data_IF_646575893894
#
_entry.id   IF_646575893894
#
_cell.length_a   1.000
_cell.length_b   1.000
_cell.length_c   1.000
_cell.angle_alpha   90.00
_cell.angle_beta   90.00
_cell.angle_gamma   90.00
#
_symmetry.space_group_name_H-M   'P 1'
#
loop_
_entity.id
_entity.type
_entity.pdbx_description
1 polymer ?
#
# COMPACT_ATOMS: atom_id res chain seq x y z
N UNK A 1 -7.98 -8.51 -8.41
CA UNK A 1 -6.90 -7.31 -8.31
C UNK A 1 -6.30 -8.33 -7.02
N UNK A 2 -5.15 -7.46 -6.80
CA UNK A 2 -4.22 -7.72 -5.79
C UNK A 2 -3.23 -6.54 -5.73
N UNK A 3 -3.37 -6.20 -4.06
CA UNK A 3 -2.92 -4.76 -3.66
C UNK A 3 -1.09 -5.04 -2.87
N UNK A 4 -0.30 -4.96 -3.39
CA UNK A 4 0.95 -5.31 -2.52
C UNK A 4 1.15 -3.54 -1.97
N UNK A 5 1.98 -4.13 -1.01
CA UNK A 5 2.63 -2.98 0.05
C UNK A 5 3.96 -3.42 0.09
N UNK A 6 4.67 -2.28 -0.07
CA UNK A 6 6.29 -2.91 -0.05
C UNK A 6 6.97 -1.63 1.08
N UNK A 7 7.75 -2.12 1.84
CA UNK A 7 8.26 -1.21 3.00
C UNK A 7 9.68 -0.95 2.36
N UNK A 8 9.84 -0.97 1.29
CA UNK A 8 11.46 -0.32 0.84
C UNK A 8 11.36 -0.29 -0.54
N UNK A 9 12.52 0.65 -1.11
CA UNK A 9 11.90 0.77 -2.77
C UNK A 9 12.67 -0.30 -3.58
N UNK A 10 13.24 -1.24 -2.84
CA UNK A 10 14.08 -2.60 -4.43
C UNK A 10 13.26 -3.25 -4.18
N UNK A 11 11.86 -3.96 -3.24
CA UNK A 11 11.05 -4.85 -3.01
C UNK A 11 9.98 -4.84 -4.45
N UNK A 12 9.61 -3.43 -4.78
CA UNK A 12 8.27 -3.07 -5.99
C UNK A 12 8.94 -3.57 -7.00
N UNK A 13 10.45 -3.16 -7.73
CA UNK A 13 11.17 -3.19 -8.55
C UNK A 13 11.75 -5.26 -8.92
N UNK A 14 11.78 -5.64 -7.55
CA UNK A 14 11.74 -7.30 -7.66
C UNK A 14 10.57 -7.87 -8.22
N UNK A 15 8.96 -7.24 -7.44
CA UNK A 15 7.98 -8.07 -7.60
C UNK A 15 7.40 -7.40 -9.32
N UNK A 16 7.82 -6.29 -10.03
CA UNK A 16 7.86 -5.59 -10.90
C UNK A 16 8.14 -6.84 -12.27
N UNK A 17 9.71 -7.09 -12.08
CA UNK A 17 10.27 -8.02 -12.77
C UNK A 17 9.46 -9.55 -12.82
N UNK A 18 9.18 -10.25 -11.84
CA UNK A 18 8.13 -11.23 -11.59
C UNK A 18 6.91 -10.99 -12.65
N UNK A 19 6.73 -9.91 -12.81
CA UNK A 19 5.40 -9.81 -13.20
C UNK A 19 5.22 -9.56 -14.64
N UNK A 20 6.69 -8.52 -14.80
CA UNK A 20 7.20 -8.46 -16.16
C UNK A 20 6.88 -9.70 -17.19
N UNK A 21 6.76 -10.52 -16.81
CA UNK A 21 6.40 -11.88 -17.99
C UNK A 21 4.92 -12.14 -18.37
N UNK A 22 4.39 -11.12 -17.65
CA UNK A 22 2.89 -11.45 -17.54
C UNK A 22 2.16 -10.05 -18.51
N UNK A 23 2.85 -9.04 -18.28
CA UNK A 23 1.91 -8.19 -18.64
C UNK A 23 2.86 -6.79 -18.57
N UNK A 24 2.29 -5.31 -19.08
CA UNK A 24 2.54 -4.22 -19.27
C UNK A 24 3.14 -3.74 -17.43
N UNK A 25 3.96 -3.51 -17.03
CA UNK A 25 4.35 -2.73 -15.95
C UNK A 25 4.13 -1.14 -16.24
N UNK A 26 3.20 -0.26 -14.92
CA UNK A 26 3.43 1.03 -15.19
C UNK A 26 4.10 1.79 -13.60
N UNK A 27 5.36 2.43 -13.82
CA UNK A 27 4.97 3.36 -12.71
C UNK A 27 4.78 4.86 -12.80
N UNK A 28 3.66 5.19 -11.73
CA UNK A 28 3.37 6.37 -11.54
C UNK A 28 4.59 7.36 -10.93
N UNK A 29 4.84 8.35 -10.86
CA UNK A 29 6.04 9.27 -10.78
C UNK A 29 6.00 10.99 -10.54
N UNK A 30 6.28 11.44 -9.61
CA UNK A 30 6.61 12.84 -9.46
C UNK A 30 7.82 13.15 -9.86
N UNK A 31 8.90 13.78 -11.25
CA UNK A 31 9.56 14.04 -11.26
C UNK A 31 10.70 13.35 -11.13
N UNK A 32 11.87 13.18 -10.45
CA UNK A 32 12.88 12.64 -9.88
C UNK A 32 12.53 11.36 -8.85
N UNK A 33 12.37 10.09 -8.92
CA UNK A 33 11.99 8.97 -8.45
C UNK A 33 13.21 8.19 -8.50
N UNK A 34 13.36 7.53 -7.04
CA UNK A 34 14.75 7.22 -6.62
C UNK A 34 14.27 5.25 -7.43
N UNK A 35 12.88 4.87 -7.18
CA UNK A 35 12.68 3.61 -8.47
C UNK A 35 12.63 3.60 -9.52
N UNK A 36 12.37 4.97 -10.69
CA UNK A 36 12.93 4.98 -12.29
C UNK A 36 14.09 4.10 -12.23
N UNK A 37 15.15 4.51 -11.80
CA UNK A 37 16.51 3.49 -12.36
C UNK A 37 16.33 2.36 -11.61
N UNK A 38 16.06 1.98 -10.09
CA UNK A 38 16.08 0.54 -9.57
C UNK A 38 15.14 -0.26 -10.73
N UNK A 39 13.91 0.11 -11.44
CA UNK A 39 12.65 -0.51 -12.23
C UNK A 39 13.18 -0.40 -13.27
N UNK A 40 13.97 0.39 -14.20
CA UNK A 40 14.50 0.15 -15.61
C UNK A 40 15.57 -0.89 -15.58
N UNK A 41 16.07 -1.20 -14.73
CA UNK A 41 17.31 -1.57 -14.40
C UNK A 41 17.02 -3.34 -14.38
N UNK A 42 15.86 -3.70 -14.05
CA UNK A 42 15.00 -4.70 -13.64
C UNK A 42 13.94 -5.42 -14.41
N UNK A 43 13.35 -4.57 -15.27
CA UNK A 43 12.22 -4.49 -16.13
C UNK A 43 12.80 -4.07 -17.47
N UNK A 44 12.94 -4.49 -18.82
CA UNK A 44 13.04 -4.13 -19.94
C UNK A 44 12.17 -2.95 -20.49
N UNK A 45 11.10 -2.80 -20.18
CA UNK A 45 10.10 -1.83 -21.03
C UNK A 45 8.66 -1.44 -19.97
N UNK A 46 9.55 -0.58 -18.80
CA UNK A 46 8.31 0.29 -17.87
C UNK A 46 7.80 1.24 -18.45
N UNK A 47 6.80 1.39 -18.67
CA UNK A 47 6.21 2.69 -19.19
C UNK A 47 5.84 3.67 -17.52
N UNK A 48 7.02 4.72 -17.94
CA UNK A 48 7.26 5.69 -16.95
C UNK A 48 6.06 6.99 -17.28
N UNK A 49 5.06 7.12 -16.12
CA UNK A 49 4.01 7.61 -16.04
C UNK A 49 4.10 9.34 -14.85
N UNK A 50 4.31 10.68 -15.65
CA UNK A 50 4.88 11.42 -15.12
C UNK A 50 2.61 12.16 -14.29
N UNK A 51 2.83 12.28 -13.31
CA UNK A 51 1.34 12.28 -12.75
C UNK A 51 0.87 13.88 -12.77
N UNK A 52 2.04 14.77 -13.42
CA UNK A 52 1.78 16.21 -12.94
C UNK A 52 1.67 16.57 -15.26
N UNK A 53 2.51 15.36 -15.93
CA UNK A 53 2.02 14.75 -17.25
C UNK A 53 1.14 15.33 -17.78
N UNK A 54 1.03 15.24 -19.22
CA UNK A 54 0.11 14.67 -20.27
C UNK A 54 -0.65 13.65 -20.28
N UNK A 55 1.18 12.54 -20.29
CA UNK A 55 0.60 11.19 -20.25
C UNK A 55 -0.07 10.62 -19.00
N UNK A 56 -0.60 11.08 -17.96
CA UNK A 56 -1.68 10.58 -17.09
C UNK A 56 -2.59 10.07 -17.90
N UNK A 57 -3.29 10.85 -18.59
CA UNK A 57 -4.60 10.80 -19.64
C UNK A 57 -4.67 10.20 -21.09
N UNK A 58 -2.89 9.79 -20.85
CA UNK A 58 -3.23 9.00 -22.68
C UNK A 58 -2.79 7.65 -21.99
N UNK A 59 -2.72 7.18 -20.52
CA UNK A 59 -2.08 5.64 -20.78
C UNK A 59 -3.77 5.23 -21.42
N UNK A 60 -3.41 3.95 -21.43
CA UNK A 60 -4.34 2.88 -21.71
C UNK A 60 -4.23 2.17 -20.07
N UNK A 61 -5.15 1.68 -19.23
CA UNK A 61 -4.99 1.12 -18.20
C UNK A 61 -5.17 -0.26 -17.84
N UNK A 62 -5.98 -0.46 -19.30
CA UNK A 62 -6.58 -2.13 -19.37
C UNK A 62 -5.46 -2.79 -19.83
N UNK A 63 -4.49 -1.96 -20.27
CA UNK A 63 -3.30 -2.78 -20.98
C UNK A 63 -1.86 -3.13 -20.07
N UNK A 64 -2.16 -2.58 -18.66
CA UNK A 64 -1.00 -2.91 -17.55
C UNK A 64 -1.40 -3.83 -16.52
N UNK A 65 -0.59 -4.29 -16.20
CA UNK A 65 -1.06 -5.54 -15.62
C UNK A 65 -0.68 -4.99 -14.57
N UNK A 66 0.15 -4.62 -13.64
CA UNK A 66 0.97 -3.87 -12.73
C UNK A 66 1.26 -2.40 -12.37
N UNK A 67 0.68 -1.55 -11.76
CA UNK A 67 0.70 -0.33 -11.77
C UNK A 67 1.51 -0.12 -10.08
N UNK A 68 2.81 0.32 -9.89
CA UNK A 68 3.69 0.92 -9.70
C UNK A 68 3.44 2.38 -9.08
N UNK A 69 2.93 2.58 -7.99
CA UNK A 69 2.51 4.51 -7.67
C UNK A 69 3.84 4.36 -5.98
N UNK A 70 5.18 5.36 -6.66
CA UNK A 70 5.64 6.22 -5.60
C UNK A 70 5.04 6.89 -5.01
N UNK A 71 4.76 6.83 -3.57
CA UNK A 71 3.92 7.67 -2.95
C UNK A 71 4.60 8.51 -1.77
N UNK A 72 5.13 9.51 -1.80
CA UNK A 72 5.74 10.63 -1.06
C UNK A 72 4.77 11.30 -0.46
N UNK A 73 4.80 12.05 0.62
CA UNK A 73 3.90 12.76 1.27
C UNK A 73 3.70 14.05 -0.01
N UNK A 74 4.93 14.70 -0.45
CA UNK A 74 5.06 15.65 -1.35
C UNK A 74 4.36 15.88 -2.76
N UNK A 75 4.50 13.93 -3.01
CA UNK A 75 3.38 13.87 -4.06
C UNK A 75 1.72 13.70 -3.72
N UNK A 76 1.95 13.18 -2.96
CA UNK A 76 -0.03 13.37 -2.53
C UNK A 76 -0.67 14.93 -2.00
N UNK A 77 0.31 15.26 -1.36
CA UNK A 77 -0.15 16.80 -1.13
C UNK A 77 0.40 18.36 -2.48
N UNK A 78 0.77 17.55 -3.59
CA UNK A 78 0.80 17.62 -4.70
C UNK A 78 -0.36 18.30 -5.61
N UNK A 79 -0.64 19.18 -6.59
CA UNK A 79 -1.70 19.46 -7.26
C UNK A 79 -1.96 17.75 -8.50
N UNK A 80 -0.96 17.15 -8.35
CA UNK A 80 -1.35 15.93 -9.10
C UNK A 80 -1.48 14.99 -8.58
N UNK A 81 -0.82 14.86 -7.15
CA UNK A 81 -1.66 14.12 -5.83
C UNK A 81 -2.89 13.62 -6.11
N UNK A 82 -3.86 14.80 -6.14
CA UNK A 82 -5.55 14.53 -5.86
C UNK A 82 -6.01 13.93 -7.44
N UNK A 83 -5.03 13.88 -8.26
CA UNK A 83 -6.11 13.61 -9.82
C UNK A 83 -4.81 12.16 -9.62
N UNK A 84 -4.00 11.15 -9.13
CA UNK A 84 -3.16 10.12 -8.52
C UNK A 84 -4.31 9.00 -8.06
N UNK A 85 -4.88 9.98 -7.10
CA UNK A 85 -5.23 9.50 -5.82
C UNK A 85 -7.09 9.38 -6.62
N UNK A 86 -7.43 10.05 -7.41
CA UNK A 86 -8.89 9.63 -7.82
C UNK A 86 -8.77 8.78 -9.46
N UNK A 87 -7.28 8.91 -10.03
CA UNK A 87 -7.33 7.83 -10.81
C UNK A 87 -6.98 6.55 -10.36
N UNK A 88 -6.21 6.39 -9.27
CA UNK A 88 -5.76 4.97 -8.08
C UNK A 88 -7.50 4.48 -8.09
N UNK A 89 -8.33 5.00 -7.15
CA UNK A 89 -9.26 5.23 -6.48
C UNK A 89 -10.36 4.31 -7.76
N UNK A 90 -10.68 5.07 -8.92
CA UNK A 90 -11.19 4.38 -9.87
C UNK A 90 -10.82 2.95 -10.87
N UNK A 91 -9.08 2.86 -10.74
CA UNK A 91 -8.92 1.86 -11.26
C UNK A 91 -8.83 0.52 -10.84
N UNK A 92 -8.78 0.48 -8.76
CA UNK A 92 -9.29 -0.38 -8.01
C UNK A 92 -10.67 -0.64 -8.02
N UNK A 93 -11.85 -0.05 -8.53
CA UNK A 93 -12.97 -0.94 -8.84
C UNK A 93 -13.33 -1.70 -9.86
N UNK A 94 -12.30 -1.36 -10.72
CA UNK A 94 -12.31 -2.42 -12.03
C UNK A 94 -11.89 -4.01 -12.07
N UNK A 95 -10.90 -3.93 -10.70
CA UNK A 95 -10.93 -5.00 -10.34
C UNK A 95 -9.55 -6.28 -11.00
N UNK A 96 -9.20 -5.57 -12.48
CA UNK A 96 -7.95 -6.84 -13.21
C UNK A 96 -6.68 -6.35 -13.07
N UNK A 97 -6.58 -4.98 -12.36
CA UNK A 97 -5.02 -3.84 -12.37
C UNK A 97 -4.84 -4.60 -11.39
N UNK A 98 -3.53 -5.09 -10.86
CA UNK A 98 -2.54 -5.08 -9.75
C UNK A 98 -1.93 -4.04 -9.03
N UNK A 99 -1.60 -3.58 -8.08
CA UNK A 99 -1.56 -2.14 -7.72
C UNK A 99 -0.27 -2.55 -6.25
N UNK A 100 1.01 -2.09 -6.97
CA UNK A 100 1.98 -1.89 -5.66
C UNK A 100 2.28 -0.15 -5.25
N UNK A 101 2.63 0.00 -4.39
CA UNK A 101 2.68 1.22 -3.30
C UNK A 101 4.04 1.08 -2.58
N UNK A 102 4.71 1.97 -2.96
CA UNK A 102 6.40 2.32 -2.55
C UNK A 102 6.19 3.48 -1.76
N UNK A 103 7.48 3.63 -1.06
CA UNK A 103 7.21 5.03 -0.11
C UNK A 103 6.75 5.26 1.10
N UNK A 104 7.37 5.98 2.02
CA UNK A 104 6.87 6.48 3.51
C UNK A 104 5.80 6.53 3.79
N UNK A 105 4.82 7.02 2.84
CA UNK A 105 3.06 7.91 2.66
C UNK A 105 2.42 6.55 2.65
N UNK A 106 2.65 5.20 3.04
CA UNK A 106 2.31 3.94 2.21
C UNK A 106 0.63 4.04 2.86
N UNK A 107 0.33 4.74 4.33
CA UNK A 107 -0.78 4.90 5.14
C UNK A 107 -2.13 5.34 4.12
N UNK A 108 -2.02 6.09 3.20
CA UNK A 108 -2.66 6.38 2.27
C UNK A 108 -3.56 5.37 1.79
N UNK A 109 -3.23 4.17 1.73
CA UNK A 109 -4.14 3.12 0.96
C UNK A 109 -5.44 2.53 2.01
N UNK A 110 -5.35 3.06 2.88
CA UNK A 110 -6.40 2.75 4.38
C UNK A 110 -7.04 4.01 4.81
N UNK A 111 -8.00 4.17 5.89
CA UNK A 111 -9.10 4.75 6.60
C UNK A 111 -8.93 5.56 6.66
N UNK A 112 -9.84 6.35 6.41
CA UNK A 112 -10.03 7.93 6.95
C UNK A 112 -9.38 8.35 8.75
N UNK A 113 -8.38 8.99 9.24
CA UNK A 113 -8.71 9.74 10.45
C UNK A 113 -9.24 10.89 10.43
N UNK A 114 -10.23 11.15 11.58
CA UNK A 114 -10.97 12.97 11.41
C UNK A 114 -10.19 13.92 11.65
N UNK A 115 -8.88 13.79 11.67
CA UNK A 115 -7.79 14.72 11.94
C UNK A 115 -7.88 15.69 10.35
N UNK A 116 -8.17 15.15 9.12
CA UNK A 116 -8.32 15.91 7.94
C UNK A 116 -7.38 16.39 7.48
N UNK A 117 -6.05 15.43 7.66
CA UNK A 117 -4.31 15.64 6.83
C UNK A 117 -4.36 14.77 5.59
N UNK A 118 -4.76 13.10 5.92
CA UNK A 118 -4.47 12.36 5.20
C UNK A 118 -5.59 11.34 4.91
N UNK A 119 -6.41 11.75 3.56
CA UNK A 119 -7.68 10.83 3.01
C UNK A 119 -6.90 9.83 2.03
N UNK A 120 -7.10 8.85 2.66
CA UNK A 120 -6.48 7.18 2.16
C UNK A 120 -7.71 6.97 0.92
N UNK A 121 -7.54 5.93 -0.03
CA UNK A 121 -7.72 5.24 -1.07
C UNK A 121 -8.55 4.17 -0.42
N UNK A 122 -8.57 3.95 1.09
CA UNK A 122 -9.40 3.06 1.24
C UNK A 122 -9.60 1.71 0.49
N UNK A 123 -8.44 1.76 -0.41
CA UNK A 123 -8.10 0.13 -0.79
C UNK A 123 -8.28 -0.79 -0.06
N UNK A 124 -7.95 -1.12 1.44
CA UNK A 124 -7.93 -2.34 2.57
C UNK A 124 -8.95 -1.46 3.41
N UNK A 125 -10.37 -1.95 3.44
CA UNK A 125 -11.42 -1.61 4.48
C UNK A 125 -11.01 -1.60 6.03
N UNK A 126 -11.30 0.02 6.11
CA UNK A 126 -11.14 0.13 7.66
C UNK A 126 -9.71 -0.68 7.95
N UNK A 127 -8.89 -0.07 7.36
CA UNK A 127 -7.43 -0.33 7.94
C UNK A 127 -6.56 0.85 8.01
N UNK A 128 -5.63 0.29 8.78
CA UNK A 128 -4.38 1.96 9.37
C UNK A 128 -3.03 1.22 8.45
N UNK A 129 -2.73 1.48 7.71
CA UNK A 129 -0.97 0.95 6.99
C UNK A 129 -0.22 1.84 7.76
N UNK A 130 0.81 1.37 8.10
CA UNK A 130 1.92 1.37 8.93
C UNK A 130 3.06 0.92 7.78
N UNK A 131 3.62 1.69 7.04
CA UNK A 131 4.75 1.42 5.86
C UNK A 131 6.21 1.09 6.41
N UNK A 132 6.01 1.58 8.22
CA UNK A 132 7.60 0.81 8.66
C UNK A 132 7.19 1.31 10.11
N UNK A 133 7.39 -0.12 10.65
CA UNK A 133 6.89 0.09 12.02
C UNK A 133 7.86 0.33 13.39
N UNK A 134 9.09 0.41 12.52
CA UNK A 134 10.36 0.89 13.18
C UNK A 134 10.75 2.55 13.02
N UNK A 135 9.90 3.29 12.28
CA UNK A 135 9.63 4.81 12.29
C UNK A 135 8.27 5.35 13.24
N UNK A 136 7.90 4.28 13.22
CA UNK A 136 6.72 4.82 14.13
C UNK A 136 6.98 5.28 15.78
N UNK A 137 6.66 6.56 16.27
CA UNK A 137 7.28 7.19 17.38
C UNK A 137 7.21 6.84 18.55
N UNK A 138 5.18 6.07 18.45
CA UNK A 138 4.94 5.29 19.47
C UNK A 138 3.80 4.50 18.63
N UNK A 139 3.89 3.16 18.79
CA UNK A 139 3.25 2.05 18.17
C UNK A 139 1.92 2.03 19.45
N UNK A 140 2.32 1.90 20.84
CA UNK A 140 1.42 2.20 21.53
C UNK A 140 -0.10 3.42 21.65
N UNK A 141 0.60 4.56 21.07
CA UNK A 141 -0.17 5.56 20.89
C UNK A 141 -1.20 5.29 19.67
N UNK A 142 -0.48 4.85 18.56
CA UNK A 142 -1.21 4.30 17.40
C UNK A 142 -2.17 3.21 17.43
N UNK A 143 -2.05 2.29 17.90
CA UNK A 143 -2.80 0.97 18.56
C UNK A 143 -4.03 1.80 19.16
N UNK A 144 -3.62 2.65 20.19
CA UNK A 144 -4.36 2.76 20.90
C UNK A 144 -5.74 3.78 19.97
N UNK A 145 -5.62 4.76 19.01
CA UNK A 145 -6.50 5.12 17.98
C UNK A 145 -7.27 4.62 17.13
N UNK A 146 -6.43 3.22 16.84
CA UNK A 146 -6.94 2.46 16.02
C UNK A 146 -7.94 1.59 16.60
N UNK A 147 -7.79 1.03 17.28
CA UNK A 147 -8.43 0.50 18.93
C UNK A 147 -9.53 1.15 18.90
N UNK A 148 -9.46 2.85 19.11
CA UNK A 148 -11.18 3.81 19.50
C UNK A 148 -11.66 3.35 18.61
N UNK A 149 -11.42 3.62 17.17
CA UNK A 149 -11.92 4.28 15.68
C UNK A 149 -12.73 2.30 15.15
N UNK A 150 -12.24 1.17 16.31
CA UNK A 150 -12.23 0.13 15.74
C UNK A 150 -12.27 -0.07 14.13
N UNK A 151 -10.93 0.23 14.01
CA UNK A 151 -10.33 0.03 12.28
C UNK A 151 -8.88 -1.17 12.68
N UNK A 152 -8.67 -1.75 11.87
CA UNK A 152 -8.00 -3.03 11.64
C UNK A 152 -6.25 -2.31 11.32
N UNK A 153 -5.31 -3.27 11.57
CA UNK A 153 -4.07 -2.29 10.93
C UNK A 153 -2.74 -3.31 10.47
N UNK A 154 -2.42 -2.88 9.95
CA UNK A 154 -1.06 -3.77 8.92
C UNK A 154 -0.14 -3.10 9.41
N UNK A 155 1.05 -3.48 9.69
CA UNK A 155 2.30 -2.75 10.12
C UNK A 155 3.27 -3.81 9.06
N UNK A 156 4.59 -2.77 8.62
CA UNK A 156 5.36 -3.75 8.40
C UNK A 156 7.02 -3.36 9.03
N UNK A 157 7.76 -4.11 8.93
CA UNK A 157 8.67 -4.11 9.53
C UNK A 157 9.72 -4.83 8.50
N UNK A 158 10.41 -3.90 7.67
CA UNK A 158 11.43 -3.85 6.47
C UNK A 158 12.65 -5.02 6.86
N UNK A 159 12.94 -5.41 5.69
CA UNK A 159 12.34 -5.38 4.51
C UNK A 159 11.17 -6.16 3.95
N UNK A 160 10.13 -5.92 3.68
CA UNK A 160 8.99 -6.66 3.34
C UNK A 160 8.16 -6.30 2.77
N UNK A 161 7.37 -7.18 1.76
CA UNK A 161 5.74 -6.74 0.99
C UNK A 161 5.04 -8.06 1.29
N UNK A 162 3.60 -6.87 1.69
CA UNK A 162 2.61 -7.62 2.00
C UNK A 162 1.45 -7.07 0.96
N UNK A 163 0.55 -8.40 0.54
CA UNK A 163 0.02 -8.90 -0.93
C UNK A 163 -1.33 -8.93 -0.10
N UNK A 164 -2.49 -8.39 -0.28
CA UNK A 164 -3.49 -8.16 0.49
C UNK A 164 -4.68 -8.42 -0.83
N UNK A 165 -5.25 -9.71 -0.73
CA UNK A 165 -6.06 -10.18 -1.75
C UNK A 165 -7.77 -10.14 -1.23
N UNK A 166 -8.33 -8.98 -1.86
CA UNK A 166 -9.89 -8.34 -1.11
C UNK A 166 -10.52 -9.53 -1.44
N UNK A 167 -10.55 -10.37 -2.11
CA UNK A 167 -11.83 -11.53 -2.41
C UNK A 167 -12.03 -12.12 -1.01
N UNK A 168 -10.41 -12.37 -0.54
CA UNK A 168 -10.16 -13.51 0.51
C UNK A 168 -10.32 -12.28 2.22
N UNK A 169 -10.16 -11.17 1.88
CA UNK A 169 -9.48 -10.42 2.73
C UNK A 169 -8.14 -11.21 3.92
N UNK A 170 -7.55 -11.73 2.98
CA UNK A 170 -5.77 -12.08 3.39
C UNK A 170 -5.03 -11.33 3.37
N UNK A 171 -3.90 -11.03 3.42
CA UNK A 171 -2.59 -10.71 3.55
C UNK A 171 -1.51 -12.01 3.42
N UNK A 172 -0.48 -11.83 2.45
CA UNK A 172 0.04 -12.91 2.48
C UNK A 172 1.50 -11.80 2.45
N UNK A 173 2.61 -12.25 2.86
CA UNK A 173 3.70 -11.66 3.09
C UNK A 173 5.59 -12.19 2.33
N UNK A 174 5.98 -11.78 1.91
CA UNK A 174 7.13 -12.09 1.23
C UNK A 174 8.12 -11.39 1.62
N UNK A 175 9.64 -11.70 1.66
CA UNK A 175 10.64 -10.61 2.69
C UNK A 175 11.17 -11.21 3.88
N UNK A 176 12.37 -10.86 4.31
CA UNK A 176 13.33 -11.06 4.97
C UNK A 176 12.17 -10.24 6.69
N UNK A 177 11.71 -9.36 6.40
CA UNK A 177 10.93 -8.83 7.39
C UNK A 177 9.36 -9.33 8.30
N UNK A 178 8.55 -8.52 8.66
CA UNK A 178 7.47 -9.02 8.99
C UNK A 178 5.92 -7.89 8.88
N UNK A 179 5.21 -8.66 8.37
CA UNK A 179 3.62 -8.40 8.25
C UNK A 179 3.12 -7.97 9.92
N UNK A 180 2.47 -6.95 10.53
CA UNK A 180 1.62 -7.49 11.78
C UNK A 180 0.33 -7.07 11.07
N UNK A 181 -0.31 -7.55 11.56
CA UNK A 181 -2.05 -7.85 11.03
C UNK A 181 -2.46 -7.82 12.53
N UNK A 182 -3.02 -6.58 12.87
CA UNK A 182 -4.01 -6.42 14.41
C UNK A 182 -6.01 -6.11 13.84
N UNK A 183 -6.37 -6.80 14.95
CA UNK A 183 -7.60 -6.43 14.94
C UNK A 183 -8.27 -5.79 16.29
N UNK A 184 -9.43 -5.27 16.40
CA UNK A 184 -9.53 -4.61 17.88
C UNK A 184 -10.73 -5.18 18.07
N UNK A 185 -11.67 -5.46 19.57
CA UNK A 185 -12.45 -5.82 19.73
C UNK A 185 -13.11 -4.80 20.30
N UNK A 186 -14.51 -4.31 20.05
CA UNK A 186 -14.53 -3.08 20.77
C UNK A 186 -15.16 -3.37 22.06
N UNK A 187 -14.92 -2.86 23.34
CA UNK A 187 -14.71 -2.91 24.69
C UNK A 187 -16.53 -2.41 24.98
N UNK A 188 -17.59 -2.97 24.73
CA UNK A 188 -18.77 -2.87 25.57
C UNK A 188 -18.98 -2.62 26.69
N UNK A 189 -18.55 -1.42 27.53
CA UNK A 189 -18.66 -1.12 28.31
C UNK A 189 -17.74 -0.47 29.40
N UNK A 190 -17.07 -0.30 28.64
CA UNK A 190 -15.07 0.15 29.37
C UNK A 190 -14.29 -0.19 29.51
N UNK A 191 -14.11 -1.21 29.45
CA UNK A 191 -13.31 -2.59 29.34
C UNK A 191 -11.92 -1.97 28.22
N UNK A 192 -10.32 -1.75 28.84
CA UNK A 192 -9.48 -2.05 28.00
C UNK A 192 -9.76 -2.62 26.54
N UNK A 193 -9.59 -2.02 25.74
CA UNK A 193 -10.09 -2.71 24.40
C UNK A 193 -8.80 -4.02 23.87
N UNK A 194 -9.06 -5.18 23.89
CA UNK A 194 -8.46 -6.10 23.56
C UNK A 194 -8.30 -5.88 21.96
N UNK A 195 -6.53 -6.24 21.55
CA UNK A 195 -6.40 -6.05 20.17
C UNK A 195 -6.18 -7.61 20.14
N UNK A 196 -6.54 -8.31 19.10
CA UNK A 196 -5.74 -9.22 18.53
C UNK A 196 -4.62 -9.70 17.08
N UNK A 197 -3.78 -10.02 17.69
CA UNK A 197 -2.36 -9.71 17.14
C UNK A 197 -1.71 -11.28 15.71
N UNK A 198 -1.91 -11.24 14.54
CA UNK A 198 -0.82 -12.25 13.71
C UNK A 198 0.53 -11.45 13.21
N UNK A 199 1.17 -11.96 13.52
CA UNK A 199 2.69 -12.19 12.83
C UNK A 199 3.15 -12.76 11.55
N UNK A 200 2.68 -12.44 10.64
CA UNK A 200 3.17 -13.03 9.45
C UNK A 200 4.92 -12.62 8.90
N UNK A 201 5.26 -14.01 8.42
CA UNK A 201 6.84 -13.91 8.09
C UNK A 201 6.81 -14.00 6.57
N UNK A 202 7.73 -14.42 5.82
CA UNK A 202 8.21 -15.07 4.55
C UNK A 202 7.37 -16.13 4.47
N UNK A 203 6.57 -15.85 2.79
CA UNK A 203 5.60 -17.09 2.76
C UNK A 203 4.56 -17.88 3.51
N UNK A 204 4.11 -16.89 4.88
CA UNK A 204 2.92 -16.81 5.28
C UNK A 204 2.48 -16.46 4.84
N UNK A 205 0.91 -17.11 4.74
CA UNK A 205 -0.86 -15.71 4.60
C UNK A 205 -1.67 -16.29 5.69
N UNK A 206 -2.49 -15.44 5.78
CA UNK A 206 -3.40 -15.25 7.01
C UNK A 206 -4.63 -13.97 6.76
N UNK A 207 -5.85 -14.46 7.36
CA UNK A 207 -6.78 -13.34 7.35
C UNK A 207 -6.54 -12.36 8.55
N UNK A 208 -7.42 -11.39 8.32
CA UNK A 208 -7.06 -10.65 9.91
C UNK A 208 -7.58 -11.59 11.68
N UNK A 209 -6.77 -11.21 12.40
CA UNK A 209 -7.40 -11.95 13.06
C UNK A 209 -8.73 -11.47 13.82
N UNK A 210 -9.49 -12.95 13.94
CA UNK A 210 -10.75 -12.60 14.57
C UNK A 210 -10.71 -12.68 16.34
#
# INVERSE_FOLDING_TARGET
>A
MTIYLASSLDLPADYAAKHSEHGLIALLHEGESALIETLQAKVDTPILVDIHGPTLSRVNFDAVDLLIADLTPETLLSAGGRRLMDALGHLAQEGELSLAFAGDATAVTGLLLEDGITAGLNLIPRTVIIPDVQAVPSLAALLGRASEQGVRLLALDAPVVAAYEPENDTVSVQGAGSALLASFLGGDNGERPTARLHALTDGMRDGWPA
#
